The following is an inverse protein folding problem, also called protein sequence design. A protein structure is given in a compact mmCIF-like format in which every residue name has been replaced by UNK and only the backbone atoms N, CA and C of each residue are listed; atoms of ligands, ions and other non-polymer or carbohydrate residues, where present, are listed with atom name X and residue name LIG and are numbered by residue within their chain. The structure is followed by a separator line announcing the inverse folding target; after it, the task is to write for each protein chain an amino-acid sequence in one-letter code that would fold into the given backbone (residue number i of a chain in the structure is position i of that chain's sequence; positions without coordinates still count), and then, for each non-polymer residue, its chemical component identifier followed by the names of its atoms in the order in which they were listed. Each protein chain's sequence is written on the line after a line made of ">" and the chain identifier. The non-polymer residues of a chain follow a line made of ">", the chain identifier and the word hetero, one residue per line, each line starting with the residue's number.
data_IF_089159371052
#
_entry.id   IF_089159371052
#
_cell.length_a   1.000
_cell.length_b   1.000
_cell.length_c   1.000
_cell.angle_alpha   90.00
_cell.angle_beta   90.00
_cell.angle_gamma   90.00
#
_symmetry.space_group_name_H-M   'P 1'
#
loop_
_entity.id
_entity.type
_entity.pdbx_description
1 polymer ?
#
# COMPACT_ATOMS: atom_id res chain seq x y z
N UNK A 1 3.43 5.00 16.24
CA UNK A 1 4.67 4.95 14.67
C UNK A 1 4.78 3.06 14.79
N UNK A 2 4.35 2.29 13.55
CA UNK A 2 4.57 1.31 12.94
C UNK A 2 6.08 0.91 13.26
N UNK A 3 6.29 -0.04 13.48
CA UNK A 3 8.05 -0.51 13.45
C UNK A 3 7.67 -1.84 12.54
N UNK A 4 8.72 -1.98 11.79
CA UNK A 4 8.94 -2.97 10.44
C UNK A 4 10.49 -3.25 10.97
N UNK A 5 10.85 -4.63 11.04
CA UNK A 5 12.22 -4.71 10.78
C UNK A 5 12.42 -4.17 9.85
N UNK A 6 14.11 -4.77 9.37
CA UNK A 6 15.14 -4.38 8.13
C UNK A 6 14.44 -5.53 7.24
N UNK A 7 14.91 -6.48 7.56
CA UNK A 7 14.50 -7.79 6.88
C UNK A 7 12.54 -7.94 6.44
N UNK A 8 12.16 -6.70 7.45
CA UNK A 8 10.70 -7.13 6.43
C UNK A 8 10.45 -5.89 4.97
N UNK A 9 11.28 -4.78 5.85
CA UNK A 9 11.35 -4.30 4.03
C UNK A 9 11.99 -4.13 3.06
N UNK A 10 12.90 -4.89 3.27
CA UNK A 10 13.32 -6.22 2.07
C UNK A 10 12.90 -6.76 1.36
N UNK A 11 12.04 -7.64 2.04
CA UNK A 11 11.29 -8.64 1.76
C UNK A 11 10.16 -8.17 1.00
N UNK A 12 9.72 -6.35 1.66
CA UNK A 12 8.35 -5.49 0.66
C UNK A 12 8.89 -5.38 -0.64
N UNK A 13 9.97 -5.24 -0.57
CA UNK A 13 10.59 -4.44 -2.08
C UNK A 13 11.02 -5.54 -2.78
N UNK A 14 11.56 -6.87 -2.69
CA UNK A 14 11.93 -8.06 -3.13
C UNK A 14 10.43 -7.91 -3.88
N UNK A 15 9.30 -8.48 -3.25
CA UNK A 15 7.95 -9.04 -3.61
C UNK A 15 6.75 -7.89 -3.79
N UNK A 16 7.31 -6.44 -4.35
CA UNK A 16 6.88 -5.87 -5.05
C UNK A 16 5.69 -6.16 -6.10
N UNK A 17 4.57 -6.44 -6.42
CA UNK A 17 3.73 -7.12 -7.55
C UNK A 17 3.64 -6.30 -9.07
N UNK A 18 3.84 -4.65 -8.39
CA UNK A 18 4.05 -3.65 -9.18
C UNK A 18 5.50 -3.49 -10.06
N UNK A 19 6.54 -4.55 -9.12
CA UNK A 19 7.60 -4.02 -10.23
C UNK A 19 7.50 -4.21 -11.49
N UNK A 20 8.14 -2.72 -11.79
CA UNK A 20 8.15 -2.15 -13.39
C UNK A 20 7.18 -2.14 -14.54
N UNK A 21 5.89 -1.69 -13.33
CA UNK A 21 4.83 -1.41 -14.27
C UNK A 21 4.45 0.51 -13.24
N UNK A 22 5.16 1.30 -13.13
CA UNK A 22 5.07 2.42 -12.68
C UNK A 22 5.66 3.63 -13.17
N UNK A 23 5.93 4.31 -13.85
CA UNK A 23 6.96 5.01 -14.20
C UNK A 23 7.42 6.35 -13.19
N UNK A 24 7.42 6.21 -12.25
CA UNK A 24 7.10 6.99 -10.85
C UNK A 24 7.24 6.80 -9.34
N UNK A 25 7.46 6.75 -8.66
CA UNK A 25 7.69 6.91 -7.16
C UNK A 25 6.37 7.40 -6.68
N UNK A 26 5.74 8.41 -7.48
CA UNK A 26 5.10 8.94 -6.89
C UNK A 26 3.44 7.68 -7.31
N UNK A 27 3.73 7.48 -7.86
CA UNK A 27 2.52 6.17 -8.41
C UNK A 27 2.22 4.97 -7.40
N UNK A 28 3.32 4.22 -7.05
CA UNK A 28 3.53 3.25 -6.01
C UNK A 28 3.55 3.85 -4.58
N UNK A 29 3.17 3.45 -3.88
CA UNK A 29 2.63 3.42 -2.42
C UNK A 29 2.34 2.21 -1.71
N UNK A 30 2.55 1.68 -0.68
CA UNK A 30 2.39 0.92 0.47
C UNK A 30 1.73 1.62 1.78
N UNK A 31 0.74 0.56 1.81
CA UNK A 31 0.09 0.46 3.38
C UNK A 31 0.89 -0.38 4.48
N UNK A 32 1.54 -0.16 5.49
CA UNK A 32 2.16 -0.81 6.55
C UNK A 32 0.76 -0.79 7.39
N UNK A 33 -0.26 -2.46 7.59
CA UNK A 33 -0.79 -2.90 8.40
C UNK A 33 -0.98 -3.11 9.62
N UNK A 34 -1.19 -3.05 11.11
CA UNK A 34 -0.94 -3.20 12.48
C UNK A 34 -1.01 -4.98 12.06
N UNK A 35 -2.18 -5.16 11.87
CA UNK A 35 -2.69 -6.57 11.56
C UNK A 35 -3.57 -6.70 10.42
N UNK A 36 -3.89 -8.18 9.87
CA UNK A 36 -3.98 -8.65 8.59
C UNK A 36 -5.25 -7.98 8.10
N UNK A 37 -5.44 -7.27 6.88
CA UNK A 37 -6.60 -7.32 6.64
C UNK A 37 -7.94 -8.31 6.49
N UNK A 38 -9.04 -8.37 7.16
CA UNK A 38 -9.84 -9.16 6.78
C UNK A 38 -10.34 -9.55 5.78
N UNK A 39 -10.84 -10.39 5.23
CA UNK A 39 -11.25 -10.96 3.67
C UNK A 39 -12.30 -9.76 2.76
N UNK A 40 -13.16 -9.98 3.72
CA UNK A 40 -14.69 -8.89 3.57
C UNK A 40 -13.96 -7.61 3.14
N UNK A 41 -13.16 -7.22 3.62
CA UNK A 41 -11.77 -5.54 3.16
C UNK A 41 -11.33 -5.91 2.34
N UNK A 42 -10.38 -7.08 1.64
CA UNK A 42 -9.94 -7.09 0.49
C UNK A 42 -10.95 -6.96 -0.57
N UNK A 43 -12.19 -7.90 -0.58
CA UNK A 43 -13.01 -7.87 -1.70
C UNK A 43 -13.63 -6.31 -1.87
N UNK A 44 -13.83 -5.66 -0.59
CA UNK A 44 -14.21 -4.54 -0.58
C UNK A 44 -13.42 -3.69 -1.33
N UNK A 45 -11.73 -3.66 -1.18
CA UNK A 45 -11.24 -2.26 -1.99
C UNK A 45 -10.86 -3.00 -3.18
N UNK A 46 -11.13 -4.43 -3.50
CA UNK A 46 -10.55 -4.35 -5.13
C UNK A 46 -11.99 -3.81 -5.84
N UNK A 47 -13.30 -4.19 -5.52
CA UNK A 47 -14.62 -3.71 -5.74
C UNK A 47 -14.34 -1.95 -5.75
N UNK A 48 -13.83 -1.42 -5.04
CA UNK A 48 -14.47 -0.18 -4.80
C UNK A 48 -12.96 0.82 -5.72
N UNK A 49 -11.85 -0.22 -6.31
CA UNK A 49 -10.49 0.20 -6.95
C UNK A 49 -10.85 1.50 -8.09
N UNK A 50 -10.70 2.48 -8.41
CA UNK A 50 -10.52 3.84 -9.15
C UNK A 50 -10.20 3.17 -10.53
N UNK A 51 -10.28 3.50 -11.13
CA UNK A 51 -9.83 3.41 -13.21
C UNK A 51 -8.46 3.85 -13.38
N UNK A 52 -7.95 2.45 -13.52
CA UNK A 52 -6.54 2.75 -13.57
C UNK A 52 -5.73 2.23 -12.04
N UNK A 53 -6.31 1.93 -10.69
CA UNK A 53 -5.94 1.92 -9.54
C UNK A 53 -5.59 0.55 -9.52
N UNK A 54 -4.39 -0.27 -8.72
CA UNK A 54 -4.50 -1.39 -8.41
C UNK A 54 -3.83 -1.41 -6.73
N UNK A 55 -4.37 -2.87 -6.13
CA UNK A 55 -4.35 -2.75 -4.89
C UNK A 55 -3.94 -4.35 -4.77
N UNK A 56 -2.72 -4.80 -4.22
CA UNK A 56 -2.44 -6.09 -3.93
C UNK A 56 -2.35 -6.19 -2.08
N UNK A 57 -3.11 -7.26 -1.47
CA UNK A 57 -3.53 -7.34 -0.21
C UNK A 57 -2.44 -8.43 0.00
N UNK A 58 -1.14 -8.08 0.90
CA UNK A 58 -0.41 -8.93 2.08
C UNK A 58 -0.64 -9.07 2.99
N UNK A 59 0.29 -10.40 3.44
CA UNK A 59 0.34 -10.48 5.27
C UNK A 59 -0.89 -9.34 6.04
N UNK A 60 0.74 -8.32 6.18
CA UNK A 60 0.64 -7.10 6.68
C UNK A 60 0.61 -5.69 5.66
N UNK A 61 0.53 -5.93 4.56
CA UNK A 61 1.21 -5.09 3.50
C UNK A 61 -0.03 -4.74 2.42
N UNK A 62 -0.70 -3.41 2.40
CA UNK A 62 -1.12 -3.52 0.89
C UNK A 62 -0.37 -2.68 0.08
N UNK A 63 0.09 -3.05 -1.33
CA UNK A 63 0.91 -2.20 -2.40
C UNK A 63 -0.58 -1.74 -3.40
N UNK A 64 -0.30 -0.57 -3.77
CA UNK A 64 -1.21 0.81 -3.96
C UNK A 64 -0.45 1.04 -5.20
N UNK A 65 -1.17 0.51 -6.48
CA UNK A 65 -0.70 1.65 -7.66
C UNK A 65 -1.58 2.21 -8.19
N UNK A 66 -1.38 4.28 -7.88
CA UNK A 66 -2.13 4.95 -8.22
C UNK A 66 -1.05 6.01 -9.24
N UNK A 67 -1.63 5.68 -10.34
CA UNK A 67 -1.18 6.33 -11.52
C UNK A 67 -1.64 7.96 -11.41
N UNK A 68 -2.62 8.15 -10.78
CA UNK A 68 -3.14 9.52 -10.80
C UNK A 68 -2.69 10.33 -9.47
N UNK A 69 -1.75 9.42 -8.48
CA UNK A 69 -1.57 9.80 -7.54
C UNK A 69 -1.97 9.45 -6.27
N UNK A 70 -1.66 9.76 -5.30
CA UNK A 70 -2.25 9.34 -3.77
C UNK A 70 -3.93 9.92 -3.52
N UNK A 71 -3.46 11.44 -3.70
CA UNK A 71 -4.44 12.48 -3.39
C UNK A 71 -5.65 12.53 -4.29
N UNK A 72 -5.69 11.92 -5.30
CA UNK A 72 -6.67 11.21 -6.34
C UNK A 72 -7.87 9.97 -6.18
N UNK A 73 -6.57 9.16 -5.15
CA UNK A 73 -6.95 7.79 -4.76
C UNK A 73 -7.42 7.32 -3.81
N UNK A 74 -8.23 6.11 -3.80
CA UNK A 74 -8.91 5.73 -2.01
C UNK A 74 -8.37 5.73 -1.26
N UNK A 75 -7.21 6.02 -1.26
CA UNK A 75 -6.44 6.30 -0.08
C UNK A 75 -6.89 7.65 0.51
N UNK A 76 -7.04 8.67 0.22
CA UNK A 76 -7.80 9.83 0.73
C UNK A 76 -9.34 10.28 0.43
N UNK A 77 -9.86 9.10 -0.43
CA UNK A 77 -11.19 9.36 -0.63
C UNK A 77 -12.62 8.86 0.52
N UNK A 78 -11.56 8.34 1.69
CA UNK A 78 -12.31 8.06 2.91
C UNK A 78 -12.80 6.33 3.05
N UNK A 79 -12.16 5.96 1.68
CA UNK A 79 -12.39 4.04 2.04
C UNK A 79 -11.11 3.64 3.24
N UNK A 80 -10.48 3.75 3.41
CA UNK A 80 -9.29 3.65 4.56
C UNK A 80 -9.87 4.35 5.47
N UNK A 81 -10.43 5.43 6.12
CA UNK A 81 -11.18 5.87 7.06
C UNK A 81 -12.53 5.62 7.87
N UNK A 82 -13.34 4.78 6.19
CA UNK A 82 -14.47 4.31 7.06
C UNK A 82 -14.75 2.61 6.71
N UNK A 83 -13.63 2.14 6.53
CA UNK A 83 -14.16 0.35 5.83
C UNK A 83 -13.26 -0.12 6.88
N UNK A 84 -11.65 -0.23 6.68
CA UNK A 84 -11.04 -0.57 7.40
C UNK A 84 -10.50 -0.46 9.01
N UNK A 85 -11.28 -1.36 9.51
CA UNK A 85 -11.05 -0.95 11.09
C UNK A 85 -9.08 -1.36 11.59
N UNK A 86 -8.54 -1.50 10.86
CA UNK A 86 -7.16 -1.67 10.73
C UNK A 86 -6.49 -0.85 10.67
N UNK A 87 -5.36 -0.57 11.94
CA UNK A 87 -4.61 1.13 11.68
C UNK A 87 -3.59 0.55 10.77
N UNK A 88 -3.43 1.77 10.37
CA UNK A 88 -2.34 1.48 9.07
C UNK A 88 -1.34 3.05 8.83
N UNK A 89 -0.06 2.74 8.58
CA UNK A 89 0.88 3.76 8.02
C UNK A 89 1.05 3.63 6.68
N UNK A 90 1.09 4.18 5.87
CA UNK A 90 0.86 4.81 4.30
C UNK A 90 2.72 5.08 4.18
N UNK A 91 3.54 5.33 3.10
CA UNK A 91 4.81 5.57 2.79
C UNK A 91 4.46 5.30 1.47
N UNK A 92 5.36 6.64 0.72
CA UNK A 92 5.56 6.16 -0.70
C UNK A 92 6.77 5.55 -0.93
N UNK A 93 6.84 4.87 -2.39
CA UNK A 93 7.47 4.09 -2.60
C UNK A 93 9.11 4.35 -2.19
N UNK A 94 9.58 5.80 -2.58
CA UNK A 94 10.48 6.04 -2.29
C UNK A 94 11.08 5.90 -0.93
N UNK A 95 10.21 6.65 0.22
CA UNK A 95 10.22 6.07 1.13
C UNK A 95 10.95 5.04 1.73
N UNK A 96 9.99 3.73 1.36
CA UNK A 96 10.22 2.59 1.19
C UNK A 96 11.71 2.04 0.80
N UNK A 97 12.11 2.55 -0.27
CA UNK A 97 13.49 1.86 -0.56
C UNK A 97 14.36 3.19 0.22
N UNK A 98 14.18 3.83 0.51
CA UNK A 98 15.70 4.16 1.68
C UNK A 98 15.03 3.74 3.07
N UNK A 99 13.97 2.98 3.28
CA UNK A 99 14.16 2.21 4.63
C UNK A 99 14.93 1.08 4.64
N UNK A 100 15.16 0.57 3.37
CA UNK A 100 16.00 -0.72 3.78
C UNK A 100 17.53 0.15 3.06
N UNK A 101 17.62 1.08 3.13
CA UNK A 101 19.10 1.10 3.02
C UNK A 101 19.79 2.15 4.69
N UNK A 102 18.91 2.28 5.62
CA UNK A 102 19.21 2.29 6.60
C UNK A 102 19.82 1.36 7.49
#
# INVERSE_FOLDING_TARGET
>A
VMVREQEDIERIIKNNPFDGQYESHKHMHVLFLKEPMPEENKDLLQSSALPGEKYEVREREIYNLLPNGVAGSLLTKGFFEKKPRVSYTGRNWRTVEKLAEL
#
